data_IF_792428570444
#
_entry.id   IF_792428570444
#
_cell.length_a   1.000
_cell.length_b   1.000
_cell.length_c   1.000
_cell.angle_alpha   90.00
_cell.angle_beta   90.00
_cell.angle_gamma   90.00
#
_symmetry.space_group_name_H-M   'P 1'
#
loop_
_entity.id
_entity.type
_entity.pdbx_description
1 polymer ?
#
# COMPACT_ATOMS: atom_id res chain seq x y z
N UNK A 1 2.42 -19.34 51.66
CA UNK A 1 2.82 -20.08 50.41
C UNK A 1 2.30 -19.85 49.02
N UNK A 2 0.39 -20.65 49.52
CA UNK A 2 -0.40 -20.34 48.42
C UNK A 2 -0.89 -19.41 48.24
N UNK A 3 -0.91 -18.05 49.28
CA UNK A 3 -1.34 -16.38 48.69
C UNK A 3 -0.57 -16.13 48.18
N UNK A 4 1.02 -15.95 47.74
CA UNK A 4 2.05 -15.95 47.29
C UNK A 4 2.04 -16.43 45.54
N UNK A 5 1.84 -17.54 45.57
CA UNK A 5 0.95 -18.48 43.91
C UNK A 5 0.14 -18.19 43.90
N UNK A 6 -0.77 -17.84 44.38
CA UNK A 6 -2.63 -16.98 43.46
C UNK A 6 -1.90 -15.58 43.22
N UNK A 7 -1.17 -15.20 43.73
CA UNK A 7 -1.00 -13.63 43.41
C UNK A 7 0.21 -13.49 42.32
N UNK A 8 1.14 -14.60 41.99
CA UNK A 8 1.63 -14.91 40.84
C UNK A 8 1.03 -15.13 39.67
N UNK A 9 -0.04 -16.03 39.89
CA UNK A 9 -0.66 -16.56 38.87
C UNK A 9 -1.62 -15.66 38.32
N UNK A 10 -2.26 -14.61 39.26
CA UNK A 10 -3.04 -13.33 38.60
C UNK A 10 -2.13 -12.60 37.68
N UNK A 11 -1.21 -12.22 37.96
CA UNK A 11 -0.17 -11.46 37.73
C UNK A 11 0.41 -12.46 36.00
N UNK A 12 0.84 -13.34 36.06
CA UNK A 12 0.74 -14.04 34.54
C UNK A 12 -0.04 -13.83 33.70
N UNK A 13 -1.27 -14.14 34.62
CA UNK A 13 -2.77 -13.93 33.57
C UNK A 13 -3.14 -12.37 33.20
N UNK A 14 -2.89 -11.55 33.78
CA UNK A 14 -2.48 -10.06 33.06
C UNK A 14 -2.01 -9.89 32.45
N UNK A 15 -0.48 -10.39 32.56
CA UNK A 15 0.13 -10.16 31.38
C UNK A 15 0.47 -10.93 30.43
N UNK A 16 -0.56 -11.79 30.57
CA UNK A 16 -0.74 -13.01 29.54
C UNK A 16 -1.89 -12.22 28.25
N UNK A 17 -3.05 -11.22 28.89
CA UNK A 17 -4.01 -11.01 28.46
C UNK A 17 -3.34 -9.76 27.80
N UNK A 18 -2.75 -8.60 28.63
CA UNK A 18 -1.50 -7.65 27.93
C UNK A 18 -1.43 -8.00 26.61
N UNK A 19 -0.17 -9.01 26.84
CA UNK A 19 0.34 -9.32 25.40
C UNK A 19 -0.47 -9.98 24.10
N UNK A 20 -1.93 -10.78 24.84
CA UNK A 20 -2.42 -10.97 23.89
C UNK A 20 -3.16 -10.03 23.05
N UNK A 21 -3.66 -8.78 23.57
CA UNK A 21 -4.38 -7.81 23.34
C UNK A 21 -3.29 -6.81 22.52
N UNK A 22 -1.95 -6.83 22.21
CA UNK A 22 -1.35 -6.44 21.62
C UNK A 22 -0.81 -6.95 20.94
N UNK A 23 -0.75 -8.58 20.11
CA UNK A 23 -0.53 -9.26 19.56
C UNK A 23 -1.89 -9.21 18.26
N UNK A 24 -3.17 -8.85 19.09
CA UNK A 24 -4.63 -8.91 17.84
C UNK A 24 -4.41 -7.58 17.41
N UNK A 25 -3.79 -6.51 17.88
CA UNK A 25 -3.76 -5.14 17.85
C UNK A 25 -2.62 -5.10 16.93
N UNK A 26 -1.46 -5.36 16.44
CA UNK A 26 -0.53 -5.73 15.66
C UNK A 26 -1.00 -6.79 14.36
N UNK A 27 -1.87 -7.67 14.94
CA UNK A 27 -2.41 -8.53 13.86
C UNK A 27 -2.79 -7.66 12.76
N UNK A 28 -3.93 -6.60 13.92
CA UNK A 28 -5.03 -6.00 12.87
C UNK A 28 -4.00 -4.99 12.21
N UNK A 29 -3.10 -4.11 12.51
CA UNK A 29 -2.37 -3.22 11.80
C UNK A 29 -1.97 -3.75 10.72
N UNK A 30 -1.19 -4.98 10.85
CA UNK A 30 -0.66 -5.50 9.77
C UNK A 30 -1.18 -5.95 8.38
N UNK A 31 -2.63 -6.54 8.77
CA UNK A 31 -3.59 -6.65 7.64
C UNK A 31 -4.08 -5.42 7.04
N UNK A 32 -4.24 -4.22 7.72
CA UNK A 32 -4.73 -2.92 7.47
C UNK A 32 -3.58 -2.40 6.42
N UNK A 33 -2.09 -2.78 7.03
CA UNK A 33 -1.63 -2.40 6.22
C UNK A 33 -1.11 -2.94 4.61
N UNK A 34 -1.10 -4.11 4.98
CA UNK A 34 -1.41 -5.08 3.77
C UNK A 34 -2.11 -4.68 2.86
N UNK A 35 -3.31 -4.69 3.26
CA UNK A 35 -4.36 -4.01 2.36
C UNK A 35 -4.12 -2.84 1.77
N UNK A 36 -3.71 -1.92 2.15
CA UNK A 36 -3.06 -0.53 1.51
C UNK A 36 -1.73 -0.74 0.77
N UNK A 37 -1.21 -1.33 1.26
CA UNK A 37 0.05 -1.93 0.13
C UNK A 37 -0.68 -2.61 -1.49
N UNK A 38 -1.63 -3.43 -0.84
CA UNK A 38 -1.89 -3.75 -2.42
C UNK A 38 -3.18 -2.78 -2.87
N UNK A 39 -3.90 -1.94 -2.47
CA UNK A 39 -4.54 -0.92 -2.85
C UNK A 39 -3.65 0.83 -3.52
N UNK A 40 -2.00 0.46 -3.24
CA UNK A 40 -1.31 1.79 -3.58
C UNK A 40 -0.44 0.63 -4.70
N UNK A 41 -0.34 -0.69 -5.11
CA UNK A 41 0.16 -1.34 -5.94
C UNK A 41 -0.51 -1.18 -7.10
N UNK A 42 -1.72 -1.02 -6.90
CA UNK A 42 -3.07 -0.95 -7.82
C UNK A 42 -3.11 0.41 -8.70
N UNK A 43 -2.98 1.25 -7.78
CA UNK A 43 -3.29 2.74 -8.14
C UNK A 43 -1.76 2.88 -8.77
N UNK A 44 -0.60 2.43 -8.44
CA UNK A 44 0.70 2.88 -9.08
C UNK A 44 0.38 2.22 -10.57
N UNK A 45 0.20 0.78 -10.59
CA UNK A 45 -0.21 -0.02 -11.62
C UNK A 45 -1.34 1.01 -12.98
N UNK A 46 -2.04 1.76 -12.51
CA UNK A 46 -3.05 2.22 -12.90
C UNK A 46 -2.33 4.00 -13.72
N UNK A 47 -1.66 4.45 -12.24
CA UNK A 47 -1.54 5.36 -13.08
C UNK A 47 0.00 5.65 -13.94
N UNK A 48 0.79 4.77 -13.97
CA UNK A 48 2.25 3.87 -14.83
C UNK A 48 1.26 3.38 -16.16
N UNK A 49 -0.05 3.12 -16.20
CA UNK A 49 -0.62 3.03 -17.58
C UNK A 49 -1.27 3.90 -18.28
N UNK A 50 -2.12 5.20 -17.37
CA UNK A 50 -2.28 6.33 -17.53
C UNK A 50 -0.98 7.46 -18.05
N UNK A 51 -0.06 6.92 -17.64
CA UNK A 51 1.00 8.31 -18.09
C UNK A 51 1.72 7.37 -19.00
N UNK A 52 1.71 6.10 -19.20
CA UNK A 52 2.22 5.26 -20.91
C UNK A 52 1.49 5.84 -21.64
N UNK A 53 0.32 6.08 -21.66
CA UNK A 53 -0.93 6.41 -23.10
C UNK A 53 -0.64 7.90 -23.08
N UNK A 54 -0.72 8.85 -22.35
CA UNK A 54 -0.40 9.86 -22.31
C UNK A 54 1.11 10.34 -23.12
N UNK A 55 2.24 9.80 -23.02
CA UNK A 55 3.31 9.48 -23.23
C UNK A 55 2.86 9.15 -24.97
N UNK A 56 2.20 8.47 -25.10
CA UNK A 56 2.40 7.86 -26.41
C UNK A 56 1.19 8.70 -27.39
N UNK A 57 0.36 8.95 -26.87
CA UNK A 57 -0.60 10.54 -27.31
C UNK A 57 -0.01 11.44 -28.02
N UNK A 58 1.11 11.97 -27.32
CA UNK A 58 1.89 13.23 -27.08
C UNK A 58 2.97 12.77 -27.84
N UNK A 59 3.74 11.47 -27.91
CA UNK A 59 5.10 11.13 -29.19
C UNK A 59 3.99 11.10 -30.92
N UNK A 60 2.37 10.59 -30.76
CA UNK A 60 1.82 10.54 -31.88
C UNK A 60 1.20 12.18 -32.21
N UNK A 61 0.50 13.01 -31.44
CA UNK A 61 0.64 14.06 -32.00
C UNK A 61 1.94 15.35 -32.60
N UNK A 62 3.14 15.10 -31.73
CA UNK A 62 3.79 14.91 -32.34
C UNK A 62 4.64 14.96 -33.36
N UNK A 63 4.50 13.61 -33.48
CA UNK A 63 4.66 13.36 -35.22
C UNK A 63 4.15 13.85 -36.37
N UNK A 64 2.79 13.45 -35.95
CA UNK A 64 1.66 14.38 -37.06
C UNK A 64 1.78 15.84 -37.17
N UNK A 65 2.33 16.62 -36.16
CA UNK A 65 2.79 17.89 -35.94
C UNK A 65 3.87 18.14 -36.89
N UNK A 66 4.99 17.97 -37.08
CA UNK A 66 6.39 17.33 -38.09
C UNK A 66 5.76 17.12 -39.34
N UNK A 67 4.70 16.21 -39.71
CA UNK A 67 4.34 15.70 -40.94
C UNK A 67 3.66 17.03 -41.56
N UNK A 68 2.86 17.50 -40.63
CA UNK A 68 2.23 18.99 -41.18
C UNK A 68 3.07 19.85 -41.84
N UNK A 69 4.11 20.25 -41.09
CA UNK A 69 4.94 21.03 -40.67
C UNK A 69 5.67 20.42 -42.58
N UNK A 70 6.15 19.02 -42.27
CA UNK A 70 6.80 18.97 -43.70
C UNK A 70 6.33 18.89 -44.95
N UNK A 71 4.92 18.51 -45.10
CA UNK A 71 3.73 18.43 -46.08
C UNK A 71 3.48 20.45 -46.36
N UNK A 72 3.38 21.23 -45.33
CA UNK A 72 3.37 22.91 -45.57
C UNK A 72 4.95 23.59 -46.14
N UNK A 73 6.17 22.84 -46.09
CA UNK A 73 7.17 22.93 -46.71
C UNK A 73 7.59 22.49 -48.16
N UNK A 74 6.66 21.82 -48.74
CA UNK A 74 6.80 21.43 -49.97
C UNK A 74 5.47 22.31 -50.78
#
# INVERSE_FOLDING_TARGET
MEILLEKQLKEALVDRKAVMGEFLRLKAELARTQQRNDDLRSENRALREALHAAEHEVTNLFAYATQVEGSASV
#
